data_IF_912667886543
#
_entry.id   IF_912667886543
#
_cell.length_a   1.000
_cell.length_b   1.000
_cell.length_c   1.000
_cell.angle_alpha   90.00
_cell.angle_beta   90.00
_cell.angle_gamma   90.00
#
_symmetry.space_group_name_H-M   'P 1'
#
loop_
_entity.id
_entity.type
_entity.pdbx_description
1 polymer ?
#
# COMPACT_ATOMS: atom_id res chain seq x y z
N UNK A 1 8.18 40.56 -0.80
CA UNK A 1 7.00 40.40 0.01
C UNK A 1 7.04 40.44 1.14
N UNK A 2 6.75 41.30 2.02
CA UNK A 2 7.14 41.45 3.62
C UNK A 2 6.06 40.49 4.57
N UNK A 3 6.75 38.53 4.22
CA UNK A 3 5.78 38.03 5.14
C UNK A 3 6.22 37.79 6.23
N UNK A 4 6.61 39.34 7.28
CA UNK A 4 6.57 39.79 8.58
C UNK A 4 4.93 40.13 9.31
N UNK A 5 4.28 40.56 8.26
CA UNK A 5 2.89 41.08 8.93
C UNK A 5 1.85 39.71 8.27
N UNK A 6 2.13 38.65 7.74
CA UNK A 6 1.28 37.68 7.22
C UNK A 6 0.85 36.53 8.79
N UNK A 7 0.11 36.50 8.62
CA UNK A 7 -0.80 36.08 9.93
C UNK A 7 -0.48 34.28 9.70
N UNK A 8 -0.40 33.07 10.75
CA UNK A 8 -0.82 31.76 10.40
C UNK A 8 -1.95 31.56 9.41
N UNK A 9 -3.13 32.70 9.77
CA UNK A 9 -4.64 31.99 8.67
C UNK A 9 -4.35 32.47 7.44
N UNK A 10 -3.98 34.01 7.49
CA UNK A 10 -3.79 34.52 6.12
C UNK A 10 -3.00 33.41 5.01
N UNK A 11 -1.60 32.84 5.63
CA UNK A 11 -1.56 31.27 5.24
C UNK A 11 -1.98 30.22 4.90
N UNK A 12 -2.26 29.69 5.13
CA UNK A 12 -3.47 28.61 5.54
C UNK A 12 -4.77 28.79 4.93
N UNK A 13 -4.87 29.96 4.14
CA UNK A 13 -5.89 30.61 3.46
C UNK A 13 -5.55 30.76 2.16
N UNK A 14 -3.88 31.06 1.87
CA UNK A 14 -3.62 31.19 0.56
C UNK A 14 -2.91 29.80 0.12
N UNK A 15 -2.48 28.78 1.08
CA UNK A 15 -2.73 27.33 0.43
C UNK A 15 -3.49 26.73 0.01
N UNK A 16 -4.88 26.90 0.75
CA UNK A 16 -6.00 26.35 0.44
C UNK A 16 -6.38 26.63 -0.67
N UNK A 17 -6.48 28.10 -1.50
CA UNK A 17 -6.76 28.34 -2.82
C UNK A 17 -5.83 28.04 -3.85
N UNK A 18 -4.65 27.61 -3.51
CA UNK A 18 -3.43 26.99 -4.14
C UNK A 18 -3.93 26.27 -5.09
N UNK A 19 -3.54 26.62 -6.59
CA UNK A 19 -3.73 25.27 -7.34
C UNK A 19 -2.44 24.05 -7.34
N UNK A 20 -2.75 22.91 -7.51
CA UNK A 20 -1.44 21.95 -7.06
C UNK A 20 -0.73 20.95 -8.49
N UNK A 21 -1.55 21.68 -9.52
CA UNK A 21 -1.39 21.62 -10.62
C UNK A 21 0.25 21.65 -11.31
N UNK A 22 0.89 22.69 -10.41
CA UNK A 22 2.25 23.89 -10.91
C UNK A 22 3.19 22.77 -10.59
N UNK A 23 3.89 22.39 -11.65
CA UNK A 23 4.81 21.44 -11.55
C UNK A 23 6.06 22.16 -10.25
N UNK A 24 7.06 21.19 -10.43
CA UNK A 24 7.62 21.09 -9.03
C UNK A 24 8.98 22.24 -8.94
N UNK A 25 9.84 22.50 -8.57
CA UNK A 25 10.28 23.94 -8.48
C UNK A 25 11.61 22.98 -8.74
N UNK A 26 13.25 23.82 -9.34
CA UNK A 26 14.15 22.85 -9.67
C UNK A 26 14.88 22.83 -8.04
N UNK A 27 15.10 21.68 -7.86
CA UNK A 27 16.21 21.14 -7.12
C UNK A 27 17.48 22.21 -6.52
N UNK A 28 17.93 22.41 -7.74
CA UNK A 28 19.51 23.29 -7.08
C UNK A 28 19.41 24.46 -6.60
N UNK A 29 17.68 25.20 -6.96
CA UNK A 29 17.28 26.35 -5.80
C UNK A 29 17.28 26.12 -4.71
N UNK A 30 16.60 24.98 -4.49
CA UNK A 30 15.92 24.65 -3.16
C UNK A 30 16.97 24.20 -1.93
N UNK A 31 18.03 23.92 -2.57
CA UNK A 31 19.31 23.47 -1.97
C UNK A 31 20.44 24.36 -2.16
N UNK A 32 19.91 25.41 -2.64
CA UNK A 32 21.33 26.52 -2.61
C UNK A 32 21.24 27.41 -1.61
N UNK A 33 20.13 27.78 -1.53
CA UNK A 33 19.49 28.92 -0.62
C UNK A 33 19.61 28.59 1.15
N UNK A 34 20.63 28.26 1.41
CA UNK A 34 20.46 27.67 2.92
C UNK A 34 21.37 29.06 3.39
N UNK A 35 20.62 29.94 4.10
CA UNK A 35 21.12 31.12 5.00
C UNK A 35 20.62 30.57 6.44
N UNK A 36 21.43 30.98 7.33
CA UNK A 36 21.19 30.61 9.11
C UNK A 36 21.43 32.40 9.27
N UNK A 37 19.32 32.64 9.79
CA UNK A 37 18.91 34.01 10.21
C UNK A 37 19.58 34.12 11.44
N UNK A 38 19.83 36.12 11.61
CA UNK A 38 20.10 36.21 13.00
C UNK A 38 19.02 37.00 13.88
N UNK A 39 18.05 36.82 13.44
CA UNK A 39 16.96 37.11 14.48
C UNK A 39 15.71 36.18 13.98
N UNK A 40 14.91 35.97 14.97
CA UNK A 40 13.64 35.05 14.99
C UNK A 40 12.75 35.42 13.91
N UNK A 41 12.16 36.99 14.61
CA UNK A 41 11.05 37.59 13.64
C UNK A 41 11.22 37.51 11.79
N UNK A 42 12.58 37.15 11.24
CA UNK A 42 13.19 37.34 10.05
C UNK A 42 13.41 35.62 9.63
N UNK A 43 13.82 34.71 10.68
CA UNK A 43 12.80 33.40 11.02
C UNK A 43 11.94 33.19 10.20
N UNK A 44 11.14 33.31 10.42
CA UNK A 44 9.57 33.15 10.95
C UNK A 44 8.67 33.53 9.45
N UNK A 45 9.30 34.65 9.12
CA UNK A 45 9.27 35.42 7.62
C UNK A 45 9.66 34.82 6.55
N UNK A 46 11.03 34.42 6.57
CA UNK A 46 11.50 33.23 5.73
C UNK A 46 10.99 31.74 5.55
N UNK A 47 10.69 31.17 6.52
CA UNK A 47 10.14 30.39 6.51
C UNK A 47 8.35 30.06 5.88
N UNK A 48 7.50 30.93 6.06
CA UNK A 48 6.44 31.28 5.59
C UNK A 48 6.72 31.54 4.12
N UNK A 49 7.51 32.60 3.41
CA UNK A 49 7.98 32.60 2.39
C UNK A 49 8.23 31.49 1.73
N UNK A 50 9.39 30.18 2.52
CA UNK A 50 9.87 29.37 1.66
C UNK A 50 8.63 28.30 1.48
N UNK A 51 7.82 27.84 2.86
CA UNK A 51 6.73 27.04 2.90
C UNK A 51 6.00 27.29 1.66
N UNK A 52 5.48 28.37 1.23
CA UNK A 52 4.74 28.78 0.47
C UNK A 52 4.97 28.61 -1.09
N UNK A 53 6.36 29.04 -1.32
CA UNK A 53 6.96 28.72 -2.44
C UNK A 53 7.60 27.63 -3.25
N UNK A 54 7.60 26.88 -1.72
CA UNK A 54 8.28 25.37 -2.41
C UNK A 54 7.40 24.08 -1.46
N UNK A 55 5.70 24.66 -1.50
CA UNK A 55 5.36 23.75 -1.03
C UNK A 55 5.29 22.15 -1.67
N UNK A 56 5.00 22.56 -3.24
CA UNK A 56 5.07 20.79 -3.78
C UNK A 56 6.36 20.28 -3.96
N UNK A 57 7.52 20.51 -3.64
CA UNK A 57 8.60 20.32 -3.41
C UNK A 57 8.63 20.05 -1.80
N UNK A 58 8.17 20.39 -0.86
CA UNK A 58 7.88 19.58 0.23
C UNK A 58 7.22 18.40 0.57
N UNK A 59 6.18 18.58 -0.64
CA UNK A 59 5.14 17.51 0.02
C UNK A 59 5.62 16.17 -1.02
N UNK A 60 6.56 16.53 -1.95
CA UNK A 60 6.64 14.94 -2.65
C UNK A 60 7.92 14.50 -1.96
N UNK A 61 8.75 15.23 -1.44
CA UNK A 61 9.94 15.21 0.17
C UNK A 61 9.50 14.50 1.33
N UNK A 62 8.03 14.54 1.69
CA UNK A 62 7.41 13.97 2.45
C UNK A 62 7.05 13.04 2.19
N UNK A 63 6.13 12.34 1.12
CA UNK A 63 5.86 11.39 0.17
C UNK A 63 7.10 10.44 0.10
N UNK A 64 8.38 10.76 0.04
CA UNK A 64 9.38 10.34 -0.30
C UNK A 64 9.66 9.47 1.03
N UNK A 65 9.96 10.69 2.04
CA UNK A 65 10.29 9.88 3.27
C UNK A 65 9.51 9.03 3.76
N UNK A 66 8.24 9.16 3.45
CA UNK A 66 7.50 8.11 4.01
C UNK A 66 7.06 7.08 3.25
N UNK A 67 7.74 6.73 1.89
CA UNK A 67 8.04 5.70 1.65
C UNK A 67 9.17 5.24 1.48
N UNK A 68 10.45 5.99 2.06
CA UNK A 68 11.60 5.06 2.16
C UNK A 68 11.04 4.57 3.73
N UNK A 69 10.33 5.41 4.71
CA UNK A 69 10.07 4.93 5.85
C UNK A 69 9.16 3.70 5.81
N UNK A 70 8.27 3.23 5.21
CA UNK A 70 7.79 2.30 4.49
C UNK A 70 8.71 1.32 4.06
N UNK A 71 9.09 1.85 2.81
CA UNK A 71 10.07 0.72 2.22
C UNK A 71 11.44 -0.08 3.32
N UNK A 72 12.06 0.62 4.50
CA UNK A 72 12.85 0.16 5.40
C UNK A 72 12.36 -0.57 6.40
N UNK A 73 10.94 -0.65 6.48
CA UNK A 73 10.14 -1.55 7.22
C UNK A 73 9.79 -3.19 6.42
N UNK A 74 10.65 -3.70 6.11
CA UNK A 74 10.43 -5.04 4.97
C UNK A 74 9.41 -6.17 6.10
N UNK A 75 9.16 -5.64 7.19
CA UNK A 75 8.04 -6.84 7.80
C UNK A 75 6.78 -5.91 7.36
N UNK A 76 6.35 -4.43 6.93
CA UNK A 76 5.31 -3.80 6.87
C UNK A 76 4.73 -4.32 5.28
N UNK A 77 5.78 -4.28 4.56
CA UNK A 77 5.40 -5.00 2.97
C UNK A 77 5.22 -6.25 2.97
N UNK A 78 5.45 -7.41 4.11
CA UNK A 78 5.28 -8.36 4.18
C UNK A 78 3.78 -8.58 4.65
N UNK A 79 4.06 -7.92 5.53
CA UNK A 79 2.30 -7.81 6.42
C UNK A 79 1.07 -7.40 5.30
N UNK A 80 1.73 -6.27 4.10
CA UNK A 80 0.39 -5.46 3.77
C UNK A 80 0.30 -6.99 2.27
N UNK A 81 1.68 -7.39 1.51
CA UNK A 81 1.24 -8.76 0.57
C UNK A 81 0.70 -9.57 1.08
N UNK A 82 0.67 -10.22 2.59
CA UNK A 82 0.16 -11.27 3.10
C UNK A 82 -1.74 -10.56 3.15
N UNK A 83 -1.49 -9.20 3.39
CA UNK A 83 -2.89 -8.84 4.16
C UNK A 83 -3.82 -8.71 2.52
N UNK A 84 -3.30 -8.06 1.17
CA UNK A 84 -3.85 -8.27 -0.14
C UNK A 84 -3.88 -9.56 -0.81
N UNK A 85 -3.13 -10.90 -0.30
CA UNK A 85 -3.47 -12.00 -0.89
C UNK A 85 -4.33 -12.58 -0.25
N UNK A 86 -4.38 -12.38 1.21
CA UNK A 86 -6.07 -12.97 2.12
C UNK A 86 -7.39 -12.24 1.88
N UNK A 87 -7.27 -10.80 1.00
CA UNK A 87 -8.33 -10.39 0.18
C UNK A 87 -8.14 -10.93 -1.00
N UNK A 88 -7.67 -11.45 -2.09
CA UNK A 88 -7.54 -12.04 -3.03
C UNK A 88 -8.16 -13.22 -2.73
N UNK A 89 -7.75 -13.58 -1.68
CA UNK A 89 -8.38 -15.23 -1.55
C UNK A 89 -9.87 -15.28 -1.45
N UNK A 90 -10.73 -14.32 -0.29
CA UNK A 90 -11.68 -14.38 -0.91
C UNK A 90 -12.45 -13.63 -1.51
N UNK A 91 -12.18 -13.96 -2.82
CA UNK A 91 -12.43 -13.72 -4.17
C UNK A 91 -13.06 -14.85 -4.99
N UNK A 92 -13.76 -15.49 -5.17
CA UNK A 92 -14.31 -16.87 -5.52
C UNK A 92 -13.38 -17.07 -7.13
N UNK A 93 -13.28 -16.26 -8.10
CA UNK A 93 -12.93 -16.56 -9.13
C UNK A 93 -11.52 -16.54 -9.14
N UNK A 94 -10.86 -15.61 -8.43
CA UNK A 94 -9.32 -15.88 -7.84
C UNK A 94 -8.87 -16.90 -7.17
N UNK A 95 -9.29 -17.46 -6.13
CA UNK A 95 -9.45 -18.68 -5.21
C UNK A 95 -9.11 -19.88 -6.47
N UNK A 96 -10.38 -20.47 -7.38
CA UNK A 96 -10.61 -20.88 -7.97
C UNK A 96 -9.14 -21.14 -9.12
N UNK A 97 -9.46 -20.29 -10.09
CA UNK A 97 -8.28 -19.92 -10.73
C UNK A 97 -6.82 -20.40 -10.35
N UNK A 98 -6.61 -19.63 -9.38
CA UNK A 98 -5.14 -20.04 -7.98
C UNK A 98 -5.01 -21.38 -7.96
N UNK A 99 -6.01 -22.19 -7.41
CA UNK A 99 -6.07 -23.67 -7.21
C UNK A 99 -6.07 -24.49 -8.81
N UNK A 100 -6.48 -24.20 -9.42
CA UNK A 100 -6.32 -24.79 -11.06
C UNK A 100 -4.93 -24.59 -11.17
N UNK A 101 -4.46 -23.61 -11.31
CA UNK A 101 -2.98 -23.16 -11.76
C UNK A 101 -2.35 -23.80 -10.42
N UNK A 102 -2.07 -24.13 -9.77
CA UNK A 102 -1.18 -24.76 -8.83
C UNK A 102 -1.66 -25.97 -8.99
N UNK A 103 -2.46 -26.70 -9.20
CA UNK A 103 -2.74 -27.99 -9.33
C UNK A 103 -1.69 -28.49 -10.86
N UNK A 104 -2.19 -27.43 -11.57
CA UNK A 104 -1.69 -28.03 -13.09
C UNK A 104 -0.03 -27.93 -13.34
N UNK A 105 0.89 -26.98 -12.40
CA UNK A 105 1.80 -27.07 -11.95
C UNK A 105 2.38 -28.55 -10.98
N UNK A 106 1.45 -28.79 -10.41
CA UNK A 106 2.06 -30.11 -9.04
C UNK A 106 1.99 -30.99 -9.99
N UNK A 107 1.21 -31.11 -10.89
CA UNK A 107 0.69 -32.14 -12.20
C UNK A 107 1.90 -32.30 -12.75
N UNK A 108 2.22 -31.45 -13.09
CA UNK A 108 3.54 -31.60 -14.17
C UNK A 108 4.83 -31.72 -13.46
N UNK A 109 4.98 -31.31 -11.75
CA UNK A 109 6.28 -31.69 -11.39
C UNK A 109 5.99 -33.15 -10.42
N UNK A 110 5.15 -33.58 -9.87
CA UNK A 110 4.71 -34.85 -9.14
C UNK A 110 3.38 -35.23 -9.01
N UNK A 111 3.04 -36.05 -9.85
CA UNK A 111 1.97 -37.02 -10.49
C UNK A 111 1.13 -37.18 -8.95
N UNK A 112 2.00 -37.71 -7.99
CA UNK A 112 1.58 -38.55 -6.93
C UNK A 112 1.14 -37.29 -5.45
N UNK A 113 2.19 -36.62 -5.57
CA UNK A 113 1.19 -35.36 -4.86
C UNK A 113 0.20 -34.32 -5.50
N UNK A 114 -0.14 -34.64 -6.59
CA UNK A 114 -1.33 -33.90 -7.60
C UNK A 114 -2.55 -34.66 -6.80
N UNK A 115 -2.12 -36.28 -6.54
CA UNK A 115 -3.40 -36.87 -6.04
C UNK A 115 -3.92 -36.44 -4.83
N UNK A 116 -2.71 -36.45 -3.96
CA UNK A 116 -3.03 -35.96 -2.60
C UNK A 116 -4.11 -34.91 -2.08
N UNK A 117 -3.70 -33.90 -3.03
CA UNK A 117 -4.53 -32.57 -3.21
C UNK A 117 -6.03 -32.54 -3.65
N UNK A 118 -6.50 -33.69 -4.35
CA UNK A 118 -7.83 -33.62 -4.82
C UNK A 118 -8.50 -33.29 -3.58
N UNK A 119 -9.74 -32.62 -3.78
CA UNK A 119 -10.67 -32.14 -2.61
C UNK A 119 -11.61 -33.38 -2.42
N UNK A 120 -12.08 -33.83 -0.97
CA UNK A 120 -12.67 -34.85 -0.60
C UNK A 120 -13.80 -35.28 -2.09
N UNK A 121 -14.14 -35.82 -2.33
CA UNK A 121 -14.87 -36.17 -3.58
C UNK A 121 -16.68 -36.85 -2.63
N UNK A 122 -16.97 -34.89 -2.74
CA UNK A 122 -18.82 -35.02 -2.16
C UNK A 122 -19.43 -35.70 -3.51
N UNK A 123 -19.75 -36.77 -2.35
CA UNK A 123 -20.75 -37.35 -3.97
C UNK A 123 -21.72 -36.36 -4.34
N UNK A 124 -21.66 -36.02 -5.80
CA UNK A 124 -22.33 -35.46 -6.60
C UNK A 124 -23.61 -36.39 -6.56
N UNK A 125 -24.91 -35.56 -6.10
CA UNK A 125 -25.93 -35.77 -6.18
C UNK A 125 -26.30 -35.08 -7.73
N UNK A 126 -26.11 -35.88 -8.77
CA UNK A 126 -26.56 -35.38 -9.95
C UNK A 126 -28.08 -34.86 -9.76
N UNK A 127 -27.79 -33.36 -9.89
CA UNK A 127 -28.69 -32.39 -9.98
C UNK A 127 -29.63 -31.42 -9.11
N UNK A 128 -28.42 -31.44 -7.93
CA UNK A 128 -29.05 -30.15 -7.26
C UNK A 128 -27.76 -29.01 -7.44
N UNK A 129 -27.76 -28.04 -7.68
CA UNK A 129 -27.17 -26.76 -7.32
C UNK A 129 -26.63 -26.35 -5.89
N UNK A 130 -25.51 -26.95 -5.43
CA UNK A 130 -25.31 -26.55 -4.43
C UNK A 130 -24.76 -25.41 -3.86
N UNK A 131 -25.62 -24.65 -3.40
CA UNK A 131 -25.59 -23.28 -3.16
C UNK A 131 -24.42 -22.91 -2.37
N UNK A 132 -23.98 -23.47 -1.80
CA UNK A 132 -22.79 -23.61 -0.91
C UNK A 132 -21.61 -24.51 -1.58
N UNK A 133 -21.07 -24.18 -2.87
CA UNK A 133 -19.39 -25.18 -2.96
C UNK A 133 -18.39 -24.77 -2.34
N UNK A 134 -18.45 -25.25 -1.19
CA UNK A 134 -16.93 -24.79 -0.57
C UNK A 134 -15.75 -24.68 -1.78
N UNK A 135 -14.98 -23.66 -1.76
CA UNK A 135 -14.00 -23.64 -2.64
C UNK A 135 -13.21 -24.17 -1.59
N UNK A 136 -11.95 -25.31 -2.06
CA UNK A 136 -11.11 -25.66 -1.81
C UNK A 136 -9.82 -24.98 -2.38
N UNK A 137 -8.90 -25.02 -2.24
CA UNK A 137 -7.23 -24.30 -2.55
C UNK A 137 -6.59 -25.60 -2.02
N UNK A 138 -6.04 -26.38 -2.75
CA UNK A 138 -5.34 -27.84 -2.23
C UNK A 138 -5.71 -28.56 -1.37
N UNK A 139 -7.11 -28.96 -1.91
CA UNK A 139 -7.87 -29.78 -1.00
C UNK A 139 -7.75 -29.24 0.82
N UNK A 140 -7.68 -28.06 0.84
CA UNK A 140 -8.23 -27.93 1.96
C UNK A 140 -9.11 -26.31 1.56
N UNK A 141 -9.45 -26.27 2.86
CA UNK A 141 -10.63 -24.76 2.75
C UNK A 141 -10.14 -23.76 2.99
N UNK A 142 -10.28 -22.86 2.12
CA UNK A 142 -9.94 -21.31 1.77
C UNK A 142 -9.92 -20.66 2.97
N UNK A 143 -10.83 -20.93 3.81
CA UNK A 143 -10.66 -20.22 5.46
C UNK A 143 -9.20 -20.30 6.17
N UNK A 144 -8.72 -21.59 5.59
CA UNK A 144 -6.77 -22.11 6.42
C UNK A 144 -6.32 -21.06 5.84
N UNK A 145 -6.07 -21.07 4.95
CA UNK A 145 -5.21 -19.81 4.12
C UNK A 145 -5.58 -18.35 4.60
N UNK A 146 -6.99 -17.83 4.80
CA UNK A 146 -7.06 -16.26 5.47
C UNK A 146 -6.68 -16.70 7.34
N UNK A 147 -6.92 -17.29 7.54
CA UNK A 147 -6.16 -17.28 8.76
C UNK A 147 -4.74 -17.87 8.93
N UNK A 148 -3.96 -18.74 8.24
CA UNK A 148 -2.78 -18.32 8.04
C UNK A 148 -1.66 -17.31 7.58
N UNK A 149 -2.42 -16.60 6.90
CA UNK A 149 -1.86 -15.44 6.82
C UNK A 149 -2.43 -14.14 7.43
N UNK A 150 -3.57 -14.13 8.05
CA UNK A 150 -4.13 -13.43 9.29
C UNK A 150 -3.01 -13.57 10.75
N UNK A 151 -2.57 -15.10 10.89
CA UNK A 151 -1.65 -15.33 11.74
C UNK A 151 -0.44 -14.67 11.68
N UNK A 152 0.14 -14.74 10.50
CA UNK A 152 1.46 -14.45 10.01
C UNK A 152 1.41 -12.68 9.78
N UNK A 153 0.26 -11.77 9.95
CA UNK A 153 0.42 -10.52 10.01
C UNK A 153 0.06 -10.21 11.54
N UNK A 154 -0.52 -10.79 12.70
CA UNK A 154 -0.35 -10.79 13.59
C UNK A 154 0.87 -10.72 14.51
N UNK A 155 1.74 -11.78 13.55
CA UNK A 155 3.33 -12.07 14.20
C UNK A 155 4.14 -11.00 13.71
N UNK A 156 4.30 -10.51 12.90
CA UNK A 156 5.01 -9.54 12.07
C UNK A 156 4.92 -7.91 12.46
#
# INVERSE_FOLDING_TARGET
MDWGNVTAEDLIDALREVDWSSPPRPLTEFFSRFTLPRSYSRWNSRLKCNLYYYRTNYFIMIIFILGIAFLTRPLAIIAAVLTALSIAFLNDSFAVSFNEKVTRTVRQFSPHLAAKMRPPLAPVIRGRPSAKRAIHICGRPRWMFVLVFAAGICKL
#
